data_IF_068575537394
#
_entry.id   IF_068575537394
#
_cell.length_a   1.000
_cell.length_b   1.000
_cell.length_c   1.000
_cell.angle_alpha   90.00
_cell.angle_beta   90.00
_cell.angle_gamma   90.00
#
_symmetry.space_group_name_H-M   'P 1'
#
loop_
_entity.id
_entity.type
_entity.pdbx_description
1 polymer ?
#
# COMPACT_ATOMS: atom_id res chain seq x y z
N UNK A 1 6.73 -1.93 -31.58
CA UNK A 1 6.06 -3.52 -31.29
C UNK A 1 6.66 -3.93 -29.67
N UNK A 2 6.23 -3.17 -28.91
CA UNK A 2 6.02 -3.45 -27.21
C UNK A 2 5.11 -3.64 -26.93
N UNK A 3 3.59 -3.72 -26.85
CA UNK A 3 2.76 -3.73 -26.05
C UNK A 3 3.42 -4.60 -25.19
N UNK A 4 3.99 -4.12 -23.87
CA UNK A 4 3.60 -4.82 -22.51
C UNK A 4 2.04 -4.96 -22.07
N UNK A 5 1.94 -5.56 -22.05
CA UNK A 5 0.82 -6.28 -21.30
C UNK A 5 1.28 -6.22 -19.94
N UNK A 6 1.40 -5.39 -19.26
CA UNK A 6 1.44 -5.40 -18.02
C UNK A 6 -0.10 -5.85 -17.33
N UNK A 7 0.25 -7.04 -16.61
CA UNK A 7 -0.73 -7.79 -16.10
C UNK A 7 -0.57 -6.94 -15.04
N UNK A 8 -1.89 -7.33 -13.78
CA UNK A 8 -2.18 -6.92 -13.06
C UNK A 8 -1.09 -6.95 -11.47
N UNK A 9 0.47 -7.55 -11.83
CA UNK A 9 1.82 -7.42 -11.05
C UNK A 9 1.95 -6.10 -11.37
N UNK A 10 2.15 -5.38 -12.37
CA UNK A 10 2.81 -4.68 -12.32
C UNK A 10 2.20 -2.98 -11.50
N UNK A 11 1.05 -2.60 -11.45
CA UNK A 11 0.44 -1.50 -10.67
C UNK A 11 0.65 -2.22 -8.88
N UNK A 12 1.54 -3.69 -8.56
CA UNK A 12 1.78 -4.11 -7.27
C UNK A 12 3.29 -2.90 -6.98
N UNK A 13 3.92 -3.62 -7.97
CA UNK A 13 5.56 -3.02 -8.04
C UNK A 13 5.84 -1.29 -8.20
N UNK A 14 5.08 -1.08 -8.77
CA UNK A 14 4.77 0.80 -8.81
C UNK A 14 4.74 0.99 -7.74
N UNK A 15 3.67 0.30 -6.97
CA UNK A 15 3.22 1.17 -5.72
C UNK A 15 4.61 0.18 -4.84
N UNK A 16 5.27 -0.82 -4.64
CA UNK A 16 6.08 -0.89 -3.96
C UNK A 16 7.10 0.26 -3.60
N UNK A 17 7.44 0.30 -4.72
CA UNK A 17 8.47 1.46 -5.65
C UNK A 17 8.25 2.95 -4.61
N UNK A 18 7.32 3.57 -4.93
CA UNK A 18 6.36 4.72 -4.13
C UNK A 18 6.29 4.81 -2.54
N UNK A 19 5.96 3.44 -2.49
CA UNK A 19 6.37 3.52 -0.54
C UNK A 19 7.41 3.83 0.04
N UNK A 20 8.39 3.46 -1.09
CA UNK A 20 10.02 3.34 -0.72
C UNK A 20 10.35 2.92 0.81
N UNK A 21 9.85 1.53 0.90
CA UNK A 21 10.25 1.18 2.55
C UNK A 21 11.33 1.37 2.93
N UNK A 22 12.07 0.88 1.89
CA UNK A 22 13.46 1.15 1.66
C UNK A 22 14.39 2.71 2.38
N UNK A 23 13.62 3.73 2.24
CA UNK A 23 14.40 5.44 2.35
C UNK A 23 13.41 5.46 4.14
N UNK A 24 12.32 4.74 4.85
CA UNK A 24 11.83 5.19 6.20
C UNK A 24 12.81 5.09 7.29
N UNK A 25 13.53 6.01 7.73
CA UNK A 25 14.52 6.52 8.48
C UNK A 25 14.55 5.58 10.05
N UNK A 26 13.02 5.48 10.41
CA UNK A 26 12.67 4.25 11.56
C UNK A 26 12.93 2.82 11.26
N UNK A 27 12.84 2.40 9.94
CA UNK A 27 12.84 1.34 9.35
C UNK A 27 14.71 0.87 9.60
N UNK A 28 15.41 1.74 9.34
CA UNK A 28 16.83 1.65 8.25
C UNK A 28 17.63 0.49 9.51
N UNK A 29 17.18 0.64 10.19
CA UNK A 29 17.37 -1.08 11.53
C UNK A 29 16.67 -2.40 10.72
N UNK A 30 15.47 -2.25 10.71
CA UNK A 30 14.74 -3.15 11.20
C UNK A 30 14.85 -3.61 9.05
N UNK A 31 14.86 -2.45 8.07
CA UNK A 31 15.15 -2.90 6.69
C UNK A 31 16.23 -3.28 6.25
N UNK A 32 17.83 -3.14 6.94
CA UNK A 32 19.13 -3.95 7.24
C UNK A 32 18.55 -5.36 7.08
N UNK A 33 17.77 -6.16 7.89
CA UNK A 33 17.28 -7.15 8.65
C UNK A 33 16.28 -7.77 7.65
N UNK A 34 15.61 -7.24 7.50
CA UNK A 34 14.12 -7.52 7.30
C UNK A 34 13.80 -6.76 5.39
N UNK A 35 14.13 -6.46 5.21
CA UNK A 35 13.34 -5.34 4.18
C UNK A 35 13.03 -6.45 2.96
N UNK A 36 13.40 -7.26 2.66
CA UNK A 36 12.94 -8.37 1.12
C UNK A 36 11.96 -8.94 2.08
N UNK A 37 11.45 -9.08 3.04
CA UNK A 37 10.63 -10.07 3.67
C UNK A 37 9.12 -8.83 3.69
N UNK A 38 9.43 -7.98 4.43
CA UNK A 38 8.79 -6.82 4.28
C UNK A 38 8.20 -6.07 3.11
N UNK A 39 9.24 -6.54 2.05
CA UNK A 39 8.60 -6.15 0.50
C UNK A 39 7.79 -7.56 0.08
N UNK A 40 8.14 -8.36 0.32
CA UNK A 40 7.46 -9.83 0.17
C UNK A 40 5.94 -9.88 0.59
N UNK A 41 5.42 -9.48 2.32
CA UNK A 41 4.47 -9.23 3.35
C UNK A 41 3.65 -7.95 2.32
N UNK A 42 4.21 -6.93 1.46
CA UNK A 42 3.37 -5.94 1.19
C UNK A 42 2.75 -6.38 -0.17
N UNK A 43 3.90 -7.05 -1.10
CA UNK A 43 3.11 -7.38 -2.19
C UNK A 43 2.04 -8.73 -1.78
N UNK A 44 2.13 -9.56 -1.33
CA UNK A 44 1.45 -10.57 -0.78
C UNK A 44 -0.37 -10.10 0.29
N UNK A 45 0.16 -8.53 0.63
CA UNK A 45 -0.75 -8.04 1.19
C UNK A 45 -1.74 -7.03 0.01
N UNK A 46 -1.11 -6.43 -0.89
CA UNK A 46 -1.60 -5.96 -2.09
C UNK A 46 -2.83 -7.07 -3.15
N UNK A 47 -1.83 -8.45 -3.17
CA UNK A 47 -2.54 -8.64 -3.80
C UNK A 47 -3.93 -10.08 -3.34
N UNK A 48 -3.55 -9.73 -1.97
CA UNK A 48 -5.06 -10.40 -1.11
C UNK A 48 -6.22 -9.15 -0.48
N UNK A 49 -5.69 -7.97 -1.78
CA UNK A 49 -7.06 -7.37 -1.19
C UNK A 49 -7.95 -7.55 -2.85
N UNK A 50 -9.29 -6.68 -2.67
CA UNK A 50 -10.21 -6.79 -3.94
C UNK A 50 -9.50 -5.91 -4.70
N UNK A 51 -9.97 -6.29 -5.93
CA UNK A 51 -9.43 -5.69 -7.39
C UNK A 51 -9.89 -4.04 -7.33
N UNK A 52 -10.98 -3.61 -6.68
CA UNK A 52 -11.65 -1.99 -6.34
C UNK A 52 -10.72 -1.76 -5.64
N UNK A 53 -10.15 -2.36 -4.13
CA UNK A 53 -9.57 -1.71 -3.24
C UNK A 53 -7.59 -1.35 -3.93
N UNK A 54 -7.77 -2.62 -4.74
CA UNK A 54 -6.23 -2.78 -5.02
C UNK A 54 -5.92 -1.07 -5.98
N UNK A 55 -7.30 -0.99 -7.09
CA UNK A 55 -7.39 -0.10 -8.21
C UNK A 55 -7.34 1.26 -7.39
N UNK A 56 -8.07 1.32 -6.72
CA UNK A 56 -8.13 2.85 -5.45
C UNK A 56 -6.51 3.04 -5.22
N UNK A 57 -6.01 2.43 -4.98
CA UNK A 57 -4.26 2.15 -3.86
C UNK A 57 -3.97 2.80 -5.44
N UNK A 58 -3.79 1.72 -6.40
CA UNK A 58 -3.25 2.22 -7.26
C UNK A 58 -2.98 3.49 -8.04
N UNK A 59 -4.52 4.12 -8.43
CA UNK A 59 -4.72 5.38 -8.57
C UNK A 59 -4.06 6.23 -8.16
N UNK A 60 -4.27 6.24 -6.74
CA UNK A 60 -4.02 7.24 -5.83
C UNK A 60 -2.57 7.61 -5.68
N UNK A 61 -1.91 6.29 -5.39
CA UNK A 61 -0.48 6.16 -5.15
C UNK A 61 0.51 6.38 -6.41
N UNK A 62 0.24 5.57 -7.12
CA UNK A 62 0.96 5.32 -8.58
C UNK A 62 1.05 6.94 -9.64
N UNK A 63 -0.11 6.81 -9.92
CA UNK A 63 -1.08 8.04 -10.99
C UNK A 63 -1.36 9.10 -10.45
N UNK A 64 -0.85 9.59 -8.83
CA UNK A 64 -1.06 10.63 -8.17
C UNK A 64 -2.70 11.47 -8.18
N UNK A 65 -3.58 10.56 -8.89
CA UNK A 65 -4.84 10.86 -9.47
C UNK A 65 -5.77 11.51 -7.89
N UNK A 66 -5.99 12.48 -7.85
CA UNK A 66 -6.89 13.58 -6.85
C UNK A 66 -8.28 12.43 -6.65
N UNK A 67 -8.40 12.41 -5.23
CA UNK A 67 -9.86 11.97 -4.70
C UNK A 67 -10.74 12.51 -5.66
N UNK A 68 -11.03 13.89 -5.98
CA UNK A 68 -11.93 14.23 -7.26
C UNK A 68 -11.97 13.40 -8.49
N UNK A 69 -10.91 13.63 -9.01
CA UNK A 69 -10.83 12.64 -10.51
C UNK A 69 -11.03 11.45 -10.05
N UNK A 70 -10.72 10.18 -8.89
CA UNK A 70 -11.04 8.89 -8.65
C UNK A 70 -12.82 9.55 -8.95
N UNK A 71 -13.08 10.08 -7.79
CA UNK A 71 -14.69 9.98 -7.69
C UNK A 71 -15.30 10.13 -9.49
N UNK A 72 -15.00 11.32 -10.42
CA UNK A 72 -15.58 10.81 -11.21
C UNK A 72 -15.06 9.86 -12.19
N UNK A 73 -14.09 9.25 -12.41
CA UNK A 73 -13.79 7.75 -12.70
C UNK A 73 -14.85 6.80 -12.25
N UNK A 74 -15.29 6.89 -11.32
CA UNK A 74 -16.70 5.87 -10.61
C UNK A 74 -17.86 6.15 -10.59
N UNK A 75 -17.92 7.85 -10.85
CA UNK A 75 -18.97 8.24 -10.88
C UNK A 75 -19.79 8.23 -9.42
N UNK A 76 -18.86 8.51 -8.54
CA UNK A 76 -18.83 8.50 -6.90
C UNK A 76 -18.91 10.38 -6.60
N UNK A 77 -19.51 10.53 -5.99
CA UNK A 77 -19.32 11.74 -4.72
C UNK A 77 -17.85 11.59 -3.63
N UNK A 78 -16.91 12.80 -3.91
CA UNK A 78 -16.02 12.87 -2.96
C UNK A 78 -16.01 12.12 -1.74
N UNK A 79 -17.10 12.79 -0.98
CA UNK A 79 -16.97 11.59 0.32
C UNK A 79 -17.18 10.44 0.43
N UNK A 80 -17.95 9.47 -0.71
CA UNK A 80 -17.39 8.28 -0.65
C UNK A 80 -16.25 7.94 -1.61
N UNK A 81 -15.88 8.48 -2.50
CA UNK A 81 -14.38 8.12 -2.39
C UNK A 81 -13.51 8.18 -1.59
N UNK A 82 -13.13 9.24 -0.34
CA UNK A 82 -12.52 9.33 1.11
C UNK A 82 -12.70 7.81 1.32
N UNK A 83 -14.40 7.47 1.83
CA UNK A 83 -14.67 6.54 2.38
C UNK A 83 -14.13 5.00 1.61
N UNK A 84 -14.27 5.11 0.54
CA UNK A 84 -13.22 4.15 -0.28
C UNK A 84 -11.73 3.96 -0.28
N UNK A 85 -11.12 4.99 -0.32
CA UNK A 85 -9.65 4.82 -0.29
C UNK A 85 -9.47 4.82 1.42
N UNK A 86 -10.31 5.16 2.17
CA UNK A 86 -10.09 4.96 3.19
C UNK A 86 -9.89 3.56 3.93
N UNK A 87 -11.57 2.45 3.32
CA UNK A 87 -11.60 1.67 3.70
C UNK A 87 -10.28 0.56 2.78
N UNK A 88 -9.53 0.77 2.00
CA UNK A 88 -9.04 0.31 0.77
C UNK A 88 -7.72 0.28 1.79
N UNK A 89 -7.06 1.40 2.38
CA UNK A 89 -6.08 1.73 3.36
C UNK A 89 -5.72 0.43 4.48
N UNK A 90 -7.47 0.94 4.98
CA UNK A 90 -7.48 0.00 6.56
C UNK A 90 -7.39 -1.86 5.70
N UNK A 91 -8.09 -2.21 5.03
CA UNK A 91 -7.62 -3.45 4.16
C UNK A 91 -6.39 -3.93 4.08
N UNK A 92 -5.56 -2.58 3.51
CA UNK A 92 -4.05 -3.03 3.33
C UNK A 92 -3.15 -3.26 4.54
N UNK A 93 -3.48 -2.33 5.62
CA UNK A 93 -2.75 -2.25 6.90
C UNK A 93 -3.22 -3.76 7.75
N UNK A 94 -4.58 -4.14 7.65
CA UNK A 94 -4.80 -5.54 8.02
C UNK A 94 -4.45 -6.60 7.19
N UNK A 95 -4.12 -6.87 6.31
CA UNK A 95 -3.69 -7.71 5.39
C UNK A 95 -1.83 -7.84 5.51
N UNK A 96 -1.06 -6.89 5.64
CA UNK A 96 0.22 -6.76 6.05
C UNK A 96 0.59 -7.16 7.28
N UNK A 97 -0.41 -6.88 8.15
CA UNK A 97 0.21 -7.23 9.49
C UNK A 97 -0.25 -9.09 9.63
N UNK A 98 -1.38 -9.54 8.89
CA UNK A 98 -1.33 -10.62 8.67
C UNK A 98 0.19 -11.38 8.23
N UNK A 99 0.64 -11.25 7.68
CA UNK A 99 1.73 -11.26 6.30
C UNK A 99 2.81 -11.67 6.81
N UNK A 100 3.00 -9.97 7.71
CA UNK A 100 4.49 -10.04 8.74
C UNK A 100 4.11 -10.83 9.44
N UNK A 101 2.80 -10.98 10.09
CA UNK A 101 3.22 -11.96 11.62
C UNK A 101 3.15 -13.48 11.19
N UNK A 102 3.05 -13.56 9.81
CA UNK A 102 2.82 -15.04 9.28
C UNK A 102 4.40 -15.87 8.59
N UNK A 103 4.90 -14.66 8.44
CA UNK A 103 6.03 -14.86 7.77
C UNK A 103 7.75 -13.97 8.73
N UNK A 104 7.44 -13.39 9.23
CA UNK A 104 8.60 -12.44 10.53
C UNK A 104 8.46 -13.20 12.18
N UNK A 105 8.56 -13.95 12.44
CA UNK A 105 8.44 -14.56 13.85
C UNK A 105 9.07 -13.61 14.83
N UNK A 106 8.50 -12.68 14.53
CA UNK A 106 8.86 -11.46 15.55
C UNK A 106 8.44 -11.46 16.78
N UNK A 107 8.96 -10.20 18.05
CA UNK A 107 8.37 -10.17 18.79
C UNK A 107 6.71 -9.38 18.48
N UNK A 108 5.51 -9.38 19.01
CA UNK A 108 4.66 -8.46 18.89
C UNK A 108 4.96 -6.95 19.13
N UNK A 109 5.27 -6.32 19.93
CA UNK A 109 6.09 -4.98 19.75
C UNK A 109 6.55 -5.07 18.73
N UNK A 110 7.22 -5.47 17.92
CA UNK A 110 8.34 -5.34 16.86
C UNK A 110 7.44 -5.03 15.47
N UNK A 111 6.23 -6.83 15.65
CA UNK A 111 5.39 -6.47 14.79
C UNK A 111 4.41 -4.62 14.58
N UNK A 112 4.01 -4.38 15.93
CA UNK A 112 3.19 -3.54 15.79
C UNK A 112 3.80 -2.24 15.57
N UNK A 113 4.98 -1.74 15.48
CA UNK A 113 5.81 -1.22 15.14
C UNK A 113 6.25 -0.89 13.65
N UNK A 114 6.59 -2.16 12.90
CA UNK A 114 6.66 -1.99 11.60
C UNK A 114 5.29 -1.69 10.99
N UNK A 115 4.36 -2.48 10.98
CA UNK A 115 2.78 -2.17 10.63
C UNK A 115 2.57 -0.77 11.25
N UNK A 116 2.71 -0.33 11.86
CA UNK A 116 2.76 1.25 12.30
C UNK A 116 3.01 2.37 11.01
N UNK A 117 4.51 2.18 10.83
CA UNK A 117 5.27 2.70 10.43
C UNK A 117 4.85 2.85 8.86
N UNK A 118 4.79 1.33 8.02
CA UNK A 118 4.14 0.97 6.90
C UNK A 118 2.87 1.71 6.63
N UNK A 119 1.58 1.72 7.80
CA UNK A 119 0.74 2.55 7.44
C UNK A 119 0.78 4.14 7.68
N UNK A 120 1.48 4.85 8.19
CA UNK A 120 1.97 6.37 8.53
C UNK A 120 2.62 6.41 7.14
N UNK A 121 3.17 5.91 6.03
CA UNK A 121 3.92 6.00 4.79
C UNK A 121 2.62 6.29 4.03
N UNK A 122 1.99 5.30 4.06
CA UNK A 122 0.96 5.02 3.44
C UNK A 122 0.04 6.27 3.23
N UNK A 123 -0.40 6.81 4.94
CA UNK A 123 -1.43 8.18 5.31
C UNK A 123 -0.37 9.13 4.76
N UNK A 124 0.69 9.48 4.89
CA UNK A 124 1.54 10.58 4.27
C UNK A 124 1.37 10.77 2.80
N UNK A 125 1.36 9.67 2.16
CA UNK A 125 1.20 9.68 0.45
C UNK A 125 -0.26 9.83 -0.32
N UNK A 126 -1.42 9.47 0.60
CA UNK A 126 -1.91 9.68 0.58
C UNK A 126 -3.01 10.99 0.81
N UNK A 127 -2.54 11.69 1.84
CA UNK A 127 -2.02 12.75 2.05
C UNK A 127 -1.96 14.08 1.22
N UNK A 128 -1.24 13.31 -0.25
CA UNK A 128 -0.73 14.60 -1.21
C UNK A 128 -1.19 14.38 -2.28
N UNK A 129 -2.84 13.70 -1.89
CA UNK A 129 -3.78 13.74 -3.09
C UNK A 129 -4.87 13.80 -2.80
N UNK A 130 -5.02 14.69 -1.41
CA UNK A 130 -6.63 14.92 -1.01
C UNK A 130 -6.52 16.55 -1.11
#
# INVERSE_FOLDING_TARGET
MESVDRGPEQPIEALLEQLDLSRAADLATLHARHGSELATALRAALEALDGQQRALLVHSLVTGTTIDRIGEIYGVQRPTTVRWLTGARDALSNQLRREVASRLALPLEELYAIVREVRSRIDIALLRIL
#
